data_IF_443299262175
#
_entry.id   IF_443299262175
#
_cell.length_a   1.000
_cell.length_b   1.000
_cell.length_c   1.000
_cell.angle_alpha   90.00
_cell.angle_beta   90.00
_cell.angle_gamma   90.00
#
_symmetry.space_group_name_H-M   'P 1'
#
loop_
_entity.id
_entity.type
_entity.pdbx_description
1 polymer ?
#
# COMPACT_ATOMS: atom_id res chain seq x y z
N UNK A 1 22.98 -56.69 -38.03
CA UNK A 1 21.82 -55.65 -37.31
C UNK A 1 22.47 -55.36 -36.45
N UNK A 2 22.39 -53.89 -36.22
CA UNK A 2 23.01 -53.25 -35.24
C UNK A 2 21.83 -53.01 -34.07
N UNK A 3 22.05 -53.09 -33.01
CA UNK A 3 21.40 -52.35 -31.96
C UNK A 3 20.93 -51.32 -31.23
N UNK A 4 20.69 -50.20 -31.35
CA UNK A 4 20.96 -48.81 -30.68
C UNK A 4 20.78 -48.79 -29.69
N UNK A 5 21.21 -48.91 -28.60
CA UNK A 5 21.47 -48.16 -27.28
C UNK A 5 20.80 -46.79 -26.93
N UNK A 6 19.38 -47.03 -26.87
CA UNK A 6 18.59 -45.50 -26.17
C UNK A 6 18.92 -45.19 -25.28
N UNK A 7 20.30 -44.50 -24.67
CA UNK A 7 20.74 -43.62 -23.45
C UNK A 7 19.42 -42.64 -23.38
N UNK A 8 18.86 -43.23 -22.12
CA UNK A 8 17.97 -42.14 -21.35
C UNK A 8 18.99 -41.09 -20.42
N UNK A 9 18.77 -39.70 -20.99
CA UNK A 9 19.56 -38.36 -20.22
C UNK A 9 18.43 -38.01 -19.14
N UNK A 10 17.94 -39.19 -17.71
CA UNK A 10 17.32 -37.98 -16.88
C UNK A 10 18.05 -36.51 -16.74
N UNK A 11 17.27 -35.51 -17.32
CA UNK A 11 17.52 -33.86 -16.97
C UNK A 11 17.41 -33.66 -15.88
N UNK A 12 17.37 -33.81 -14.44
CA UNK A 12 17.32 -33.07 -13.23
C UNK A 12 17.40 -32.06 -13.32
N UNK A 13 16.45 -31.16 -13.89
CA UNK A 13 15.99 -29.69 -14.18
C UNK A 13 16.17 -29.47 -12.50
N UNK A 14 17.49 -28.83 -11.34
CA UNK A 14 17.11 -28.48 -10.36
C UNK A 14 16.13 -27.36 -10.47
N UNK A 15 14.88 -27.17 -9.68
CA UNK A 15 14.49 -26.05 -9.56
C UNK A 15 15.19 -25.49 -8.24
N UNK A 16 15.98 -24.30 -8.86
CA UNK A 16 16.82 -23.71 -7.89
C UNK A 16 15.30 -22.82 -7.09
N UNK A 17 15.12 -23.62 -6.09
CA UNK A 17 14.01 -22.31 -5.39
C UNK A 17 14.54 -21.55 -4.35
N UNK A 18 15.03 -20.28 -5.37
CA UNK A 18 15.28 -18.80 -5.00
C UNK A 18 14.78 -18.68 -3.49
N UNK A 19 15.23 -19.22 -2.16
CA UNK A 19 14.74 -19.35 -0.69
C UNK A 19 15.15 -17.45 -0.84
N UNK A 20 13.60 -17.01 -1.02
CA UNK A 20 13.72 -15.32 -0.65
C UNK A 20 14.32 -15.34 0.95
N UNK A 21 15.46 -14.65 0.94
CA UNK A 21 15.83 -14.10 2.35
C UNK A 21 14.88 -14.02 3.22
N UNK A 22 14.92 -15.24 4.51
CA UNK A 22 13.75 -14.82 5.37
C UNK A 22 13.86 -13.03 6.06
N UNK A 23 12.82 -12.17 6.09
CA UNK A 23 12.64 -10.86 6.81
C UNK A 23 13.51 -10.98 8.23
N UNK A 24 14.06 -10.13 8.47
CA UNK A 24 14.78 -9.91 10.01
C UNK A 24 13.40 -10.00 10.58
N UNK A 25 13.75 -10.94 12.05
CA UNK A 25 12.80 -10.64 12.70
C UNK A 25 13.17 -9.87 13.84
N UNK A 26 12.53 -8.89 14.25
CA UNK A 26 12.63 -7.94 15.17
C UNK A 26 11.69 -7.51 16.31
N UNK A 27 12.62 -7.81 18.00
CA UNK A 27 11.89 -7.48 18.75
C UNK A 27 11.17 -6.43 18.81
N UNK A 28 9.80 -5.77 19.19
CA UNK A 28 9.75 -4.31 19.73
C UNK A 28 8.90 -4.62 21.24
N UNK A 29 8.30 -3.51 21.53
CA UNK A 29 7.72 -2.91 22.31
C UNK A 29 6.15 -3.19 22.60
N UNK A 30 5.57 -4.97 22.72
CA UNK A 30 4.26 -5.01 22.05
C UNK A 30 3.32 -3.62 22.65
N UNK A 31 3.98 -3.12 24.08
CA UNK A 31 2.73 -2.18 24.12
C UNK A 31 2.42 -0.81 24.12
N UNK A 32 3.95 -0.23 23.20
CA UNK A 32 3.78 0.82 22.57
C UNK A 32 3.95 0.95 21.09
N UNK A 33 3.54 -0.34 20.45
CA UNK A 33 4.22 -0.53 19.10
C UNK A 33 3.29 0.29 18.40
N UNK A 34 3.22 1.29 17.42
CA UNK A 34 2.10 1.59 16.82
C UNK A 34 3.18 1.28 15.07
N UNK A 35 1.85 1.83 14.17
CA UNK A 35 2.21 1.50 12.74
C UNK A 35 1.78 2.99 11.80
N UNK A 36 2.97 3.09 10.67
CA UNK A 36 2.67 4.12 10.12
C UNK A 36 2.17 4.01 8.62
N UNK A 37 1.70 4.49 8.20
CA UNK A 37 1.71 4.21 6.49
C UNK A 37 1.58 5.50 5.93
N UNK A 38 2.73 5.80 5.55
CA UNK A 38 3.19 6.84 5.15
C UNK A 38 3.47 7.06 3.64
N UNK A 39 2.81 7.78 2.39
CA UNK A 39 3.24 8.13 1.32
C UNK A 39 3.90 9.70 0.88
N UNK A 40 4.60 10.12 1.57
CA UNK A 40 5.36 11.43 1.31
C UNK A 40 5.97 11.08 0.22
N UNK A 41 5.59 12.55 -0.39
CA UNK A 41 6.43 13.02 -1.82
C UNK A 41 7.57 11.61 -2.41
N UNK A 42 7.30 11.84 -3.76
CA UNK A 42 8.38 11.20 -4.83
C UNK A 42 8.10 9.51 -4.97
N UNK A 43 6.64 8.82 -4.73
CA UNK A 43 6.04 8.01 -4.99
C UNK A 43 6.40 6.89 -4.26
N UNK A 44 7.21 7.24 -2.92
CA UNK A 44 7.03 6.46 -1.57
C UNK A 44 6.04 5.70 -0.85
N UNK A 45 5.94 4.51 -0.85
CA UNK A 45 5.40 4.07 -0.21
C UNK A 45 6.18 3.79 0.82
N UNK A 46 5.77 4.57 2.20
CA UNK A 46 6.68 3.92 3.43
C UNK A 46 5.79 3.64 4.45
N UNK A 47 6.45 2.42 5.19
CA UNK A 47 5.60 1.32 6.24
C UNK A 47 6.61 1.08 7.19
N UNK A 48 6.58 1.92 8.26
CA UNK A 48 6.91 1.86 9.75
C UNK A 48 6.47 1.58 10.66
N UNK A 49 7.14 0.74 11.82
CA UNK A 49 6.55 0.34 13.03
C UNK A 49 7.48 1.02 14.19
N UNK A 50 7.14 1.45 15.20
CA UNK A 50 7.58 2.40 15.91
C UNK A 50 7.42 2.60 17.18
N UNK A 51 8.24 2.85 18.35
CA UNK A 51 7.78 2.57 19.57
C UNK A 51 8.69 2.90 20.31
N UNK A 52 8.11 3.29 21.79
CA UNK A 52 9.45 4.00 22.92
C UNK A 52 9.85 2.45 23.68
N UNK A 53 11.09 2.57 23.68
CA UNK A 53 11.88 2.03 24.72
C UNK A 53 11.63 2.08 25.94
N UNK A 54 11.59 1.66 27.00
CA UNK A 54 11.72 2.21 28.27
C UNK A 54 12.51 3.13 28.75
N UNK A 55 12.40 4.09 30.25
CA UNK A 55 13.48 4.51 30.63
C UNK A 55 13.94 4.12 31.43
N UNK A 56 15.57 4.05 31.42
CA UNK A 56 16.10 3.40 32.29
C UNK A 56 16.67 4.73 32.92
N UNK A 57 16.90 4.69 33.99
CA UNK A 57 17.57 5.89 34.77
C UNK A 57 19.39 6.03 34.37
N UNK A 58 20.24 6.94 34.05
CA UNK A 58 19.97 8.20 34.39
C UNK A 58 19.13 8.41 32.95
N UNK A 59 18.55 7.40 32.01
CA UNK A 59 18.53 8.16 30.99
C UNK A 59 16.81 7.85 30.11
N UNK A 60 16.63 9.16 29.61
CA UNK A 60 14.66 9.42 29.16
C UNK A 60 14.76 7.74 28.20
N UNK A 61 13.23 7.54 27.96
CA UNK A 61 12.85 6.99 26.89
C UNK A 61 13.41 6.73 25.22
N UNK A 62 13.84 6.28 24.53
CA UNK A 62 14.33 5.97 23.29
C UNK A 62 13.08 6.10 22.54
N UNK A 63 13.12 6.80 21.44
CA UNK A 63 12.34 6.62 20.13
C UNK A 63 12.90 5.28 19.08
N UNK A 64 12.44 4.46 18.82
CA UNK A 64 12.59 3.44 18.18
C UNK A 64 11.78 3.29 16.98
N UNK A 65 12.76 2.99 15.36
CA UNK A 65 11.86 3.32 14.27
C UNK A 65 12.87 1.80 13.27
N UNK A 66 11.82 1.09 12.73
CA UNK A 66 11.94 0.33 11.48
C UNK A 66 10.79 0.55 10.72
N UNK A 67 11.77 -0.03 9.18
CA UNK A 67 11.02 0.30 8.12
C UNK A 67 11.51 1.15 7.12
N UNK A 68 10.84 2.06 6.51
CA UNK A 68 11.10 2.72 4.87
C UNK A 68 10.91 3.83 5.85
N UNK A 69 11.82 4.70 6.44
CA UNK A 69 12.23 5.80 6.86
C UNK A 69 13.34 6.02 6.79
N UNK A 70 13.76 6.99 6.47
CA UNK A 70 15.21 7.80 6.24
C UNK A 70 16.23 7.62 7.64
N UNK A 71 15.02 7.81 8.70
CA UNK A 71 15.71 7.50 10.24
C UNK A 71 16.21 6.18 10.57
N UNK A 72 15.58 5.44 9.99
CA UNK A 72 15.07 3.64 10.23
C UNK A 72 16.91 2.83 9.81
N UNK A 73 17.04 2.40 10.23
CA UNK A 73 18.65 1.48 10.32
C UNK A 73 18.08 0.13 9.22
N UNK A 74 17.36 -0.22 9.95
CA UNK A 74 16.66 -1.09 9.51
C UNK A 74 15.18 -1.61 8.73
N UNK A 75 15.62 -1.30 7.14
CA UNK A 75 14.39 -1.11 6.21
C UNK A 75 13.35 -2.16 5.50
N UNK A 76 13.67 -3.32 5.99
CA UNK A 76 12.76 -4.93 6.08
C UNK A 76 12.86 -5.11 7.49
N UNK A 77 11.48 -5.72 7.87
CA UNK A 77 10.98 -6.24 8.86
C UNK A 77 10.25 -7.24 8.41
N UNK A 78 10.17 -7.89 10.31
CA UNK A 78 9.68 -8.58 10.21
C UNK A 78 9.14 -8.95 11.83
N UNK A 79 8.21 -8.82 12.88
CA UNK A 79 7.68 -8.41 14.08
C UNK A 79 6.29 -9.71 14.33
N UNK A 80 6.43 -10.16 15.66
CA UNK A 80 4.98 -10.16 16.38
C UNK A 80 4.94 -10.19 17.97
N UNK A 81 3.56 -9.70 18.30
CA UNK A 81 2.86 -9.58 19.09
C UNK A 81 1.83 -10.36 19.67
N UNK A 82 1.31 -10.28 20.79
CA UNK A 82 0.24 -11.63 21.26
C UNK A 82 -0.81 -11.65 20.05
N UNK A 83 -1.16 -10.13 19.75
CA UNK A 83 -2.39 -9.60 19.16
C UNK A 83 -2.33 -9.02 18.13
N UNK A 84 -0.85 -8.80 17.14
CA UNK A 84 -0.24 -8.10 16.33
C UNK A 84 1.32 -8.42 15.41
N UNK A 85 0.78 -9.06 14.47
CA UNK A 85 2.22 -9.32 13.70
C UNK A 85 2.57 -8.26 12.43
N UNK A 86 3.18 -7.70 12.20
CA UNK A 86 3.25 -7.23 11.05
C UNK A 86 4.57 -7.60 10.01
N UNK A 87 4.74 -7.56 8.88
CA UNK A 87 6.32 -7.90 8.09
C UNK A 87 6.00 -6.67 6.74
N UNK A 88 7.08 -6.30 6.23
CA UNK A 88 7.79 -5.47 5.10
C UNK A 88 9.24 -6.01 4.69
N UNK A 89 8.71 -6.15 3.31
CA UNK A 89 10.18 -6.70 2.30
C UNK A 89 10.67 -5.51 1.57
N UNK A 90 9.73 -4.52 1.64
CA UNK A 90 10.07 -3.34 0.57
C UNK A 90 9.33 -3.11 -0.85
N UNK A 91 8.24 -3.98 -0.76
CA UNK A 91 7.23 -3.93 -1.89
C UNK A 91 5.83 -4.22 -1.16
N UNK A 92 6.25 -5.11 -0.26
CA UNK A 92 5.04 -5.94 0.39
C UNK A 92 4.58 -5.15 1.49
N UNK A 93 3.41 -4.62 2.57
CA UNK A 93 3.48 -4.65 3.94
C UNK A 93 2.29 -5.22 4.24
N UNK A 94 2.60 -6.70 5.31
CA UNK A 94 1.06 -6.82 6.05
C UNK A 94 0.98 -6.83 7.18
N UNK A 95 -0.06 -6.44 7.75
CA UNK A 95 -0.69 -6.05 9.19
C UNK A 95 -1.28 -7.31 9.26
N UNK A 96 -1.42 -8.01 10.69
CA UNK A 96 -2.49 -9.14 10.83
C UNK A 96 -2.73 -8.73 12.72
N UNK A 97 -4.04 -8.99 12.84
CA UNK A 97 -4.51 -8.99 13.80
C UNK A 97 -5.60 -9.88 14.43
N UNK A 98 -6.50 -9.87 15.18
CA UNK A 98 -7.32 -10.29 15.64
C UNK A 98 -8.89 -9.72 14.61
N UNK A 99 -8.54 -8.69 14.22
CA UNK A 99 -10.05 -7.82 13.71
C UNK A 99 -9.46 -6.81 12.64
N UNK A 100 -10.37 -6.22 11.81
CA UNK A 100 -10.20 -5.41 11.25
C UNK A 100 -9.29 -3.79 10.98
N UNK A 101 -10.64 -4.04 12.43
CA UNK A 101 -11.10 -2.66 13.91
C UNK A 101 -9.45 -2.81 14.43
N UNK A 102 -9.29 -3.88 14.98
CA UNK A 102 -8.07 -3.71 15.97
C UNK A 102 -6.97 -3.15 15.06
N UNK A 103 -6.78 -3.79 13.65
CA UNK A 103 -5.49 -3.26 12.78
C UNK A 103 -5.70 -1.34 12.94
N UNK A 104 -6.97 -0.75 12.67
CA UNK A 104 -7.19 0.70 12.55
C UNK A 104 -6.63 1.19 13.95
N UNK A 105 -6.69 0.18 14.81
CA UNK A 105 -5.92 1.29 16.50
C UNK A 105 -4.44 0.76 16.61
N UNK A 106 -4.21 0.32 15.75
CA UNK A 106 -2.41 0.33 15.79
C UNK A 106 -1.70 1.48 14.97
N UNK A 107 -2.62 1.79 13.28
CA UNK A 107 -2.57 2.55 12.77
C UNK A 107 -3.12 4.16 13.32
N UNK A 108 -2.03 5.13 12.82
CA UNK A 108 -2.56 6.38 13.34
C UNK A 108 -4.11 6.95 12.41
N UNK A 109 -4.36 7.69 13.14
CA UNK A 109 -6.00 7.88 12.52
C UNK A 109 -5.39 9.07 11.38
N UNK A 110 -3.97 9.73 11.12
CA UNK A 110 -3.81 10.61 10.04
C UNK A 110 -3.48 9.51 8.69
N UNK A 111 -2.89 8.46 9.08
CA UNK A 111 -2.38 7.43 8.11
C UNK A 111 -3.75 6.85 7.41
N UNK A 112 -4.92 6.62 7.93
CA UNK A 112 -6.08 6.48 7.07
C UNK A 112 -6.12 6.03 5.69
N UNK A 113 -5.88 7.62 5.40
CA UNK A 113 -6.02 8.28 3.93
C UNK A 113 -4.77 7.63 3.28
N UNK A 114 -4.73 6.12 2.96
CA UNK A 114 -3.65 5.42 2.31
C UNK A 114 -3.42 5.98 0.69
N UNK A 115 -2.17 7.38 0.57
CA UNK A 115 -2.19 7.65 -0.39
C UNK A 115 -2.03 6.35 -1.70
N UNK A 116 -2.65 6.78 -2.79
CA UNK A 116 -2.63 6.36 -4.50
C UNK A 116 -1.26 6.77 -4.92
N UNK A 117 -1.28 7.98 -5.05
CA UNK A 117 -0.78 8.98 -5.96
C UNK A 117 -0.27 10.29 -4.95
N UNK A 118 0.54 10.76 -5.73
CA UNK A 118 0.88 12.14 -4.92
C UNK A 118 2.37 12.36 -5.76
N UNK A 119 2.16 13.83 -6.16
CA UNK A 119 3.24 14.43 -7.15
C UNK A 119 3.63 15.64 -7.07
N UNK A 120 4.34 16.29 -7.36
CA UNK A 120 4.86 17.55 -6.56
C UNK A 120 5.88 18.13 -7.31
N UNK A 121 5.59 19.59 -8.64
CA UNK A 121 6.45 20.53 -9.19
C UNK A 121 6.07 21.83 -8.64
N UNK A 122 7.10 22.52 -9.43
CA UNK A 122 7.22 23.56 -8.95
C UNK A 122 6.68 24.31 -10.57
N UNK A 123 5.33 25.26 -11.05
CA UNK A 123 5.02 26.16 -11.94
C UNK A 123 6.03 26.66 -12.36
N UNK A 124 7.85 27.38 -11.21
CA UNK A 124 8.99 28.10 -12.27
C UNK A 124 10.02 27.03 -11.89
N UNK A 125 10.04 25.93 -12.22
CA UNK A 125 11.12 24.74 -11.85
C UNK A 125 12.30 25.30 -11.61
N UNK A 126 12.98 26.42 -12.41
CA UNK A 126 14.59 26.70 -12.35
C UNK A 126 14.52 27.13 -10.95
N UNK A 127 13.97 28.58 -10.60
CA UNK A 127 14.03 29.21 -9.37
C UNK A 127 13.05 28.42 -7.89
N UNK A 128 12.37 27.48 -8.58
CA UNK A 128 11.87 26.55 -7.33
C UNK A 128 10.68 27.34 -6.88
N UNK A 129 9.74 28.46 -7.52
CA UNK A 129 8.57 29.36 -7.78
C UNK A 129 7.17 28.35 -8.17
N UNK A 130 6.81 28.69 -6.73
CA UNK A 130 4.92 28.69 -7.12
C UNK A 130 4.30 26.87 -7.34
N UNK A 131 5.15 26.39 -5.70
CA UNK A 131 4.48 24.85 -5.71
C UNK A 131 3.40 24.89 -5.90
N UNK A 132 2.96 23.48 -6.52
CA UNK A 132 1.92 22.63 -7.12
C UNK A 132 1.96 21.39 -6.50
N UNK A 133 1.24 20.57 -5.57
CA UNK A 133 0.95 19.33 -5.59
C UNK A 133 -0.30 18.79 -5.64
N UNK A 134 -0.03 17.33 -6.02
CA UNK A 134 -1.45 16.55 -6.57
C UNK A 134 -1.69 15.56 -6.22
N UNK A 135 -2.58 14.35 -5.29
CA UNK A 135 -2.53 13.33 -4.87
C UNK A 135 -3.67 12.84 -4.48
N UNK A 136 -3.76 12.21 -4.87
CA UNK A 136 -5.01 11.18 -4.41
C UNK A 136 -5.10 9.54 -3.58
N UNK A 137 -6.02 9.60 -2.01
CA UNK A 137 -5.63 8.71 -1.74
C UNK A 137 -6.71 7.89 -1.43
N UNK A 138 -6.99 6.32 -0.81
CA UNK A 138 -7.84 5.55 -0.35
C UNK A 138 -8.27 5.83 1.25
N UNK A 139 -9.20 6.06 1.58
CA UNK A 139 -9.17 5.95 3.07
C UNK A 139 -9.32 4.51 3.38
N UNK A 140 -9.07 3.88 4.33
CA UNK A 140 -9.03 2.26 4.73
C UNK A 140 -9.80 2.07 5.54
N UNK A 141 -10.47 3.34 6.37
CA UNK A 141 -11.41 3.15 7.48
C UNK A 141 -12.39 3.39 6.77
N UNK A 142 -12.68 4.75 6.18
CA UNK A 142 -14.41 4.63 5.43
C UNK A 142 -14.24 4.41 4.02
N UNK A 143 -13.53 3.94 3.65
CA UNK A 143 -13.37 3.59 2.29
C UNK A 143 -13.70 4.84 1.04
N UNK A 144 -13.50 5.90 1.31
CA UNK A 144 -13.69 6.89 0.50
C UNK A 144 -12.13 7.14 -0.49
N UNK A 145 -12.30 7.93 -1.74
CA UNK A 145 -10.96 8.52 -2.33
C UNK A 145 -11.35 10.01 -1.83
N UNK A 146 -10.39 10.29 -1.36
CA UNK A 146 -10.20 12.06 -1.58
C UNK A 146 -9.20 12.33 -1.99
N UNK A 147 -9.21 13.37 -3.06
CA UNK A 147 -8.12 14.05 -3.31
C UNK A 147 -7.44 15.01 -2.65
N UNK A 148 -6.63 16.14 -2.36
CA UNK A 148 -5.70 16.89 -1.84
C UNK A 148 -6.40 18.28 -2.00
N UNK A 149 -7.21 18.70 -2.84
CA UNK A 149 -7.98 19.44 -3.24
C UNK A 149 -9.62 19.15 -3.22
N UNK A 150 -10.24 18.48 -3.53
CA UNK A 150 -11.79 18.14 -3.55
C UNK A 150 -11.69 17.02 -2.38
N UNK A 151 -12.90 17.29 -1.75
CA UNK A 151 -13.65 15.80 -1.19
C UNK A 151 -14.55 14.98 -2.25
N UNK A 152 -14.20 14.40 -3.11
CA UNK A 152 -14.98 13.74 -3.85
C UNK A 152 -16.20 12.96 -3.09
N UNK A 153 -17.16 12.42 -3.97
CA UNK A 153 -18.09 11.96 -3.60
C UNK A 153 -18.77 10.67 -4.86
N UNK A 154 -19.15 9.61 -4.06
CA UNK A 154 -20.05 8.87 -5.64
C UNK A 154 -21.16 9.49 -6.24
N UNK A 155 -20.61 9.04 -7.35
CA UNK A 155 -21.65 9.67 -8.74
C UNK A 155 -20.94 10.88 -9.27
N UNK A 156 -19.66 11.39 -8.42
CA UNK A 156 -19.17 12.82 -9.17
C UNK A 156 -18.15 12.29 -10.58
N UNK A 157 -18.99 12.91 -11.66
CA UNK A 157 -18.36 13.49 -12.49
C UNK A 157 -17.22 14.44 -12.98
N UNK A 158 -15.77 14.05 -12.27
CA UNK A 158 -14.61 15.05 -12.53
C UNK A 158 -13.92 15.50 -13.61
N UNK A 159 -15.23 15.27 -14.64
CA UNK A 159 -14.78 15.98 -16.07
C UNK A 159 -16.03 16.99 -16.16
N UNK A 160 -16.84 17.59 -14.98
CA UNK A 160 -17.68 18.77 -15.25
C UNK A 160 -17.27 20.14 -14.53
N UNK A 161 -16.18 20.34 -13.80
CA UNK A 161 -15.86 21.38 -13.09
C UNK A 161 -14.40 22.16 -12.77
N UNK A 162 -13.61 23.16 -12.52
CA UNK A 162 -12.77 23.95 -12.23
C UNK A 162 -11.63 22.95 -11.91
N UNK A 163 -12.41 21.73 -10.98
CA UNK A 163 -11.48 20.72 -10.40
C UNK A 163 -10.62 20.47 -10.87
N UNK A 164 -9.80 20.66 -11.92
CA UNK A 164 -9.31 19.63 -13.22
C UNK A 164 -8.11 19.28 -13.29
N UNK A 165 -7.05 19.51 -12.35
CA UNK A 165 -6.08 19.18 -12.94
C UNK A 165 -5.43 17.97 -12.42
N UNK A 166 -5.94 17.54 -10.98
CA UNK A 166 -5.12 16.59 -9.87
C UNK A 166 -5.26 15.36 -10.42
N UNK A 167 -6.35 14.44 -10.89
CA UNK A 167 -6.43 13.21 -11.49
C UNK A 167 -6.64 13.17 -12.83
N UNK A 168 -5.68 12.24 -13.58
CA UNK A 168 -5.78 12.56 -14.62
C UNK A 168 -6.49 11.05 -15.16
N UNK A 169 -7.22 11.55 -16.62
CA UNK A 169 -8.30 10.37 -17.45
C UNK A 169 -7.91 8.91 -17.33
N UNK A 170 -6.71 8.83 -17.42
CA UNK A 170 -6.18 7.47 -17.56
C UNK A 170 -6.09 6.99 -16.10
N UNK A 171 -6.15 7.40 -15.01
CA UNK A 171 -5.81 6.95 -13.85
C UNK A 171 -7.11 6.17 -13.16
N UNK A 172 -7.24 4.58 -12.74
CA UNK A 172 -7.57 4.10 -12.72
C UNK A 172 -8.00 3.13 -11.56
N UNK A 173 -8.99 3.25 -10.95
CA UNK A 173 -9.34 2.39 -9.69
C UNK A 173 -10.32 1.90 -9.87
N UNK A 174 -10.28 -0.19 -9.62
CA UNK A 174 -10.73 -0.92 -9.60
C UNK A 174 -11.18 -1.66 -7.96
N UNK A 175 -11.90 -2.11 -8.11
CA UNK A 175 -12.08 -3.11 -6.65
C UNK A 175 -12.84 -3.85 -6.72
N UNK A 176 -13.06 -5.49 -6.06
CA UNK A 176 -13.07 -6.74 -6.02
C UNK A 176 -13.75 -6.82 -4.18
N UNK A 177 -14.80 -7.40 -4.43
CA UNK A 177 -15.55 -7.86 -3.02
C UNK A 177 -15.75 -9.36 -2.84
N UNK A 178 -15.17 -10.20 -1.74
CA UNK A 178 -15.11 -10.79 -1.85
C UNK A 178 -14.78 -12.17 -2.87
N UNK A 179 -13.67 -12.02 -3.63
CA UNK A 179 -13.29 -12.34 -4.64
C UNK A 179 -14.46 -12.59 -6.17
N UNK A 180 -14.98 -11.84 -6.04
CA UNK A 180 -16.10 -10.98 -7.59
C UNK A 180 -15.51 -10.58 -8.36
N UNK A 181 -16.08 -10.20 -9.12
CA UNK A 181 -16.19 -9.50 -10.22
C UNK A 181 -15.49 -8.04 -9.97
N UNK A 182 -14.29 -7.88 -10.93
CA UNK A 182 -13.80 -6.09 -10.83
C UNK A 182 -14.88 -5.47 -11.53
N UNK A 183 -14.92 -4.23 -10.68
CA UNK A 183 -16.28 -3.24 -10.91
C UNK A 183 -15.05 -2.14 -10.80
N UNK A 184 -15.46 -0.99 -11.40
CA UNK A 184 -14.86 0.44 -11.27
C UNK A 184 -15.30 1.00 -10.13
N UNK A 185 -14.66 1.57 -9.67
CA UNK A 185 -14.29 2.58 -8.45
C UNK A 185 -13.99 3.86 -8.81
N UNK A 186 -13.07 4.03 -9.70
CA UNK A 186 -12.74 5.21 -10.36
C UNK A 186 -12.18 5.12 -11.63
N UNK A 187 -12.68 5.29 -12.97
CA UNK A 187 -12.68 5.48 -14.51
C UNK A 187 -13.15 6.20 -14.91
N UNK A 188 -12.06 7.21 -16.25
CA UNK A 188 -12.43 8.47 -16.63
C UNK A 188 -12.83 9.29 -15.93
N UNK A 189 -12.12 9.30 -14.83
CA UNK A 189 -13.04 10.48 -13.96
C UNK A 189 -13.85 10.77 -13.15
N UNK A 190 -14.52 9.47 -13.28
CA UNK A 190 -15.95 8.74 -12.65
C UNK A 190 -15.89 8.18 -11.59
N UNK A 191 -16.70 8.63 -10.32
CA UNK A 191 -16.42 8.11 -9.34
C UNK A 191 -17.76 6.97 -9.40
N UNK A 192 -17.66 5.72 -9.40
CA UNK A 192 -18.70 5.06 -9.19
C UNK A 192 -19.66 5.17 -7.66
N UNK A 193 -20.78 4.78 -8.10
CA UNK A 193 -21.89 3.78 -6.53
C UNK A 193 -20.57 2.56 -5.89
N UNK A 194 -19.87 2.43 -4.37
CA UNK A 194 -19.11 1.29 -4.88
C UNK A 194 -19.38 1.60 -2.63
N UNK A 195 -19.95 2.15 -1.82
CA UNK A 195 -19.30 2.02 -0.88
C UNK A 195 -20.63 0.97 0.02
N UNK A 196 -21.13 1.03 -0.71
CA UNK A 196 -22.34 -0.28 -0.23
C UNK A 196 -21.79 -1.43 -0.22
N UNK A 197 -21.07 -2.33 -1.29
CA UNK A 197 -20.67 -2.91 -1.46
C UNK A 197 -19.35 -3.15 -0.40
N UNK A 198 -18.10 -2.13 -0.32
CA UNK A 198 -17.63 -2.05 0.42
C UNK A 198 -17.67 -2.33 2.25
N UNK A 199 -18.73 -1.31 2.45
CA UNK A 199 -19.46 -1.74 3.87
C UNK A 199 -20.17 -3.03 4.32
N UNK A 200 -20.27 -4.11 3.03
CA UNK A 200 -20.92 -5.12 3.56
C UNK A 200 -19.88 -5.95 3.77
N UNK A 201 -19.43 -6.27 2.38
CA UNK A 201 -17.95 -6.85 1.67
C UNK A 201 -17.01 -7.43 3.20
N UNK A 202 -16.60 -8.90 2.95
CA UNK A 202 -16.02 -9.51 3.93
C UNK A 202 -14.31 -9.14 3.83
N UNK A 203 -14.14 -8.98 1.95
CA UNK A 203 -12.72 -9.13 1.89
C UNK A 203 -13.49 -8.06 0.81
N UNK A 204 -11.92 -7.16 0.76
CA UNK A 204 -11.94 -6.12 -0.45
C UNK A 204 -10.20 -6.21 -0.63
N UNK A 205 -10.44 -6.52 -2.20
CA UNK A 205 -9.49 -5.65 -2.82
C UNK A 205 -9.75 -4.49 -3.64
N UNK A 206 -8.49 -3.52 -3.24
CA UNK A 206 -8.76 -2.32 -4.67
C UNK A 206 -7.30 -2.14 -5.27
N UNK A 207 -7.09 -2.10 -6.37
CA UNK A 207 -6.70 -2.18 -7.12
C UNK A 207 -6.26 -0.59 -7.88
N UNK A 208 -5.25 -0.47 -8.36
CA UNK A 208 -4.85 1.18 -8.62
C UNK A 208 -3.62 1.28 -10.03
N UNK A 209 -4.17 1.61 -10.81
CA UNK A 209 -3.49 1.85 -11.66
C UNK A 209 -3.23 3.40 -12.56
N UNK A 210 -2.42 3.99 -12.24
CA UNK A 210 -1.72 5.15 -13.03
C UNK A 210 -1.11 4.76 -14.75
N UNK A 211 -1.20 5.97 -15.21
CA UNK A 211 -0.78 6.01 -16.70
C UNK A 211 0.48 5.62 -16.74
N UNK A 212 0.89 4.94 -17.94
CA UNK A 212 1.97 4.52 -18.42
C UNK A 212 2.65 5.94 -18.62
N UNK A 213 3.01 6.95 -17.94
CA UNK A 213 4.07 7.64 -17.83
C UNK A 213 5.50 6.94 -17.95
N UNK A 214 6.52 7.17 -18.84
CA UNK A 214 7.77 6.21 -18.74
C UNK A 214 8.21 6.57 -17.18
N UNK A 215 8.26 7.60 -16.25
CA UNK A 215 8.49 7.99 -15.14
C UNK A 215 8.17 6.98 -14.10
N UNK A 216 6.78 6.65 -14.69
CA UNK A 216 5.78 6.59 -13.42
C UNK A 216 5.72 7.58 -11.97
N UNK A 217 5.77 8.80 -12.00
CA UNK A 217 6.13 9.84 -11.11
C UNK A 217 4.67 9.82 -10.44
N UNK A 218 4.50 9.43 -9.57
CA UNK A 218 3.93 10.04 -8.29
C UNK A 218 2.77 8.30 -7.86
N UNK A 219 3.14 7.26 -8.93
CA UNK A 219 1.92 6.09 -8.30
C UNK A 219 2.71 5.04 -6.89
N UNK A 220 2.12 5.49 -5.74
CA UNK A 220 2.30 4.82 -4.43
C UNK A 220 2.06 3.11 -4.29
N UNK A 221 1.20 2.83 -4.75
CA UNK A 221 0.20 1.59 -4.15
C UNK A 221 -0.39 1.10 -5.61
N UNK A 222 0.00 0.17 -5.71
CA UNK A 222 -1.07 -1.09 -6.77
C UNK A 222 -1.99 -1.54 -6.44
N UNK A 223 -2.17 -2.16 -5.37
CA UNK A 223 -3.11 -3.01 -4.70
C UNK A 223 -3.14 -2.68 -2.89
N UNK A 224 -4.53 -2.73 -2.41
CA UNK A 224 -4.84 -2.27 -1.01
C UNK A 224 -5.29 -3.88 -0.70
N UNK A 225 -5.52 -5.09 -0.09
CA UNK A 225 -6.06 -5.87 0.35
C UNK A 225 -6.46 -5.88 1.77
N UNK A 226 -7.90 -6.07 2.46
CA UNK A 226 -8.49 -5.89 3.24
C UNK A 226 -9.29 -7.42 3.62
N UNK A 227 -8.78 -8.10 4.49
CA UNK A 227 -9.69 -9.09 5.12
C UNK A 227 -10.04 -9.04 6.03
N UNK A 228 -11.31 -8.29 6.50
CA UNK A 228 -12.15 -8.08 7.68
C UNK A 228 -12.44 -9.09 8.45
N UNK A 229 -12.70 -10.32 7.96
CA UNK A 229 -12.78 -11.88 8.48
C UNK A 229 -11.89 -12.34 9.25
N UNK A 230 -10.71 -12.38 8.72
CA UNK A 230 -9.45 -12.35 9.18
C UNK A 230 -8.28 -11.53 9.89
N UNK A 231 -8.95 -10.54 9.63
CA UNK A 231 -8.07 -9.42 10.34
C UNK A 231 -6.64 -9.09 9.88
N UNK A 232 -7.04 -8.96 8.13
CA UNK A 232 -5.64 -8.62 7.59
C UNK A 232 -5.74 -7.86 6.83
N UNK A 233 -4.52 -6.73 6.96
CA UNK A 233 -4.51 -5.38 5.93
C UNK A 233 -3.03 -5.91 4.88
N UNK A 234 -3.21 -5.36 3.66
CA UNK A 234 -1.73 -5.39 2.94
C UNK A 234 -2.10 -4.58 1.54
N UNK A 235 -1.04 -4.18 1.52
CA UNK A 235 -0.12 -3.01 0.63
C UNK A 235 0.56 -3.39 -0.45
N UNK A 236 0.60 -3.42 -1.56
CA UNK A 236 1.04 -3.60 -2.63
C UNK A 236 1.94 -2.79 -3.44
N UNK A 237 3.27 -2.20 -3.61
CA UNK A 237 3.58 -1.51 -3.91
C UNK A 237 3.94 -1.87 -5.72
N UNK A 238 4.32 -3.37 -6.11
CA UNK A 238 4.08 -4.15 -7.29
C UNK A 238 2.93 -5.07 -7.20
N UNK A 239 1.97 -4.42 -8.35
CA UNK A 239 1.15 -5.95 -8.73
C UNK A 239 0.27 -5.41 -9.87
N UNK A 240 0.31 -6.61 -10.61
CA UNK A 240 -0.54 -6.24 -11.66
C UNK A 240 -2.33 -6.15 -11.85
N UNK A 241 -2.62 -5.07 -12.50
CA UNK A 241 -3.88 -4.83 -12.52
C UNK A 241 -4.31 -5.82 -13.56
N UNK A 242 -5.84 -6.57 -13.00
CA UNK A 242 -5.83 -7.60 -13.07
C UNK A 242 -7.14 -7.51 -14.68
N UNK A 243 -6.39 -8.25 -15.16
CA UNK A 243 -7.36 -8.28 -17.04
C UNK A 243 -8.32 -9.12 -16.80
N UNK A 244 -9.73 -8.33 -17.38
CA UNK A 244 -10.95 -9.14 -17.56
C UNK A 244 -10.96 -10.53 -18.06
#
# INVERSE_FOLDING_TARGET
MRKIIGMVVLGVLGTSAFANPSLPLIKVNCDDIKLSINTIRDDRFSFVAYWNEPAIFPNTPQYVEIGDSTRSKIKKFRFTCPDLSATYDGNTAEIKAKSYDSILGYISEFDYPVGLYSHSWYKYENIKKGLMNVGYNFNIKDFKIESWIYKSKEGDDLNLGINYDHIPKEATIGYKVDGGELKPLLFNRKISYYLDDLGVAKKIDIYHKYPNDPFRVGESLKRIHIDKENGVLRFYRNHSFPVK
#
